data_IF_653250518659
#
_entry.id   IF_653250518659
#
_cell.length_a   1.000
_cell.length_b   1.000
_cell.length_c   1.000
_cell.angle_alpha   90.00
_cell.angle_beta   90.00
_cell.angle_gamma   90.00
#
_symmetry.space_group_name_H-M   'P 1'
#
loop_
_entity.id
_entity.type
_entity.pdbx_description
1 polymer ?
#
# COMPACT_ATOMS: atom_id res chain seq x y z
N UNK A 1 16.81 6.79 8.86
CA UNK A 1 16.40 5.84 7.79
C UNK A 1 17.15 5.95 6.81
N UNK A 2 17.44 5.24 5.89
CA UNK A 2 18.43 6.13 4.74
C UNK A 2 17.08 5.50 3.43
N UNK A 3 16.45 7.18 3.05
CA UNK A 3 15.82 7.14 2.33
C UNK A 3 15.50 6.90 0.42
N UNK A 4 17.07 6.36 0.42
CA UNK A 4 17.33 6.04 -1.14
C UNK A 4 16.38 5.16 -1.99
N UNK A 5 15.38 4.46 -1.12
CA UNK A 5 14.40 3.67 -1.82
C UNK A 5 13.26 4.32 -2.37
N UNK A 6 12.96 5.46 -1.90
CA UNK A 6 11.49 6.66 -1.91
C UNK A 6 12.20 7.82 -2.45
N UNK A 7 13.12 7.85 -2.83
CA UNK A 7 14.17 9.38 -3.62
C UNK A 7 13.17 9.57 -4.70
N UNK A 8 12.42 10.78 -4.93
CA UNK A 8 11.39 11.16 -5.86
C UNK A 8 10.51 10.22 -5.69
N UNK A 9 9.55 9.76 -5.33
CA UNK A 9 8.88 8.47 -5.33
C UNK A 9 7.55 8.96 -4.72
N UNK A 10 6.15 8.33 -4.99
CA UNK A 10 4.89 8.98 -4.68
C UNK A 10 5.24 7.59 -3.58
N UNK A 11 4.39 8.29 -2.02
CA UNK A 11 4.12 7.39 -0.91
C UNK A 11 3.34 7.43 0.18
N UNK A 12 2.44 6.60 0.94
CA UNK A 12 1.80 7.03 2.01
C UNK A 12 2.46 6.22 3.12
N UNK A 13 2.01 7.11 4.12
CA UNK A 13 2.52 6.70 5.86
C UNK A 13 1.01 6.51 6.83
N UNK A 14 1.10 6.25 8.14
CA UNK A 14 -0.13 6.27 8.67
C UNK A 14 0.03 8.19 9.32
N UNK A 15 -1.34 8.27 8.98
CA UNK A 15 -1.35 10.04 8.60
C UNK A 15 -1.10 10.89 9.83
N UNK A 16 -0.93 10.69 11.58
CA UNK A 16 0.27 11.12 12.68
C UNK A 16 1.51 11.52 11.73
N UNK A 17 1.85 10.10 10.95
CA UNK A 17 3.50 10.67 10.30
C UNK A 17 3.69 11.55 9.15
N UNK A 18 2.83 11.80 8.39
CA UNK A 18 2.66 12.73 7.02
C UNK A 18 3.60 14.01 7.14
N UNK A 19 3.70 14.93 8.36
CA UNK A 19 4.64 15.78 8.53
C UNK A 19 6.10 15.43 8.40
N UNK A 20 6.18 13.95 9.12
CA UNK A 20 7.78 13.30 9.07
C UNK A 20 8.11 12.88 7.83
N UNK A 21 6.84 12.09 6.72
CA UNK A 21 7.61 11.50 5.42
C UNK A 21 7.87 12.85 4.65
N UNK A 22 6.93 13.81 5.14
CA UNK A 22 7.02 15.43 4.12
C UNK A 22 8.58 15.74 4.37
N UNK A 23 8.78 16.14 5.09
CA UNK A 23 10.03 16.44 5.70
C UNK A 23 11.17 16.10 4.76
N UNK A 24 11.57 14.57 4.48
CA UNK A 24 12.37 14.16 3.18
C UNK A 24 11.61 14.96 1.67
N UNK A 25 12.13 15.81 1.62
CA UNK A 25 11.67 17.04 0.40
C UNK A 25 11.75 15.98 -1.08
N UNK A 26 12.21 15.17 -1.47
CA UNK A 26 12.28 14.15 -2.40
C UNK A 26 11.36 13.25 -2.66
N UNK A 27 10.23 13.18 -1.47
CA UNK A 27 8.69 11.63 -1.41
C UNK A 27 7.36 12.65 -1.80
N UNK A 28 7.33 12.71 -2.88
CA UNK A 28 5.74 12.90 -3.04
C UNK A 28 4.31 12.15 -2.10
N UNK A 29 4.26 12.89 -1.05
CA UNK A 29 3.33 12.27 0.24
C UNK A 29 1.95 12.37 -0.58
N UNK A 30 1.10 11.00 -0.58
CA UNK A 30 -0.27 10.64 -0.96
C UNK A 30 -1.23 10.68 0.07
N UNK A 31 -2.46 11.24 0.13
CA UNK A 31 -3.12 10.20 0.99
C UNK A 31 -4.13 9.51 0.68
N UNK A 32 -3.53 8.43 0.74
CA UNK A 32 -4.41 7.38 0.04
C UNK A 32 -4.11 6.14 0.92
N UNK A 33 -5.18 5.34 1.13
CA UNK A 33 -4.88 3.81 2.01
C UNK A 33 -3.59 3.02 1.13
N UNK A 34 -3.65 2.74 0.09
CA UNK A 34 -2.28 1.65 -1.14
C UNK A 34 -1.96 2.99 -1.98
N UNK A 35 -0.47 3.25 -1.91
CA UNK A 35 0.48 4.43 -3.07
C UNK A 35 1.20 3.47 -3.55
N UNK A 36 0.79 3.24 -5.12
CA UNK A 36 2.16 2.69 -6.33
C UNK A 36 2.75 3.18 -6.81
N UNK A 37 3.96 3.54 -6.77
CA UNK A 37 4.74 3.88 -8.10
C UNK A 37 5.81 3.02 -8.21
N UNK A 38 5.91 2.44 -9.54
CA UNK A 38 6.84 1.28 -10.05
C UNK A 38 5.90 0.25 -9.39
N UNK A 39 7.58 -0.30 -8.81
CA UNK A 39 7.40 -1.65 -7.82
C UNK A 39 7.53 -1.15 -6.42
N UNK A 40 7.21 -0.12 -5.97
CA UNK A 40 7.04 0.66 -4.83
C UNK A 40 5.95 0.29 -4.12
N UNK A 41 5.48 0.00 -3.61
CA UNK A 41 3.86 0.57 -2.71
C UNK A 41 4.13 0.30 -1.37
N UNK A 42 3.46 1.16 -1.05
CA UNK A 42 3.20 1.55 0.63
C UNK A 42 1.64 1.76 0.92
N UNK A 43 1.29 1.42 2.25
CA UNK A 43 0.30 1.68 2.55
C UNK A 43 -0.12 2.92 4.29
N UNK A 44 -1.32 3.20 3.85
CA UNK A 44 -1.63 4.37 5.15
C UNK A 44 -1.71 3.34 6.60
N UNK A 45 -2.81 3.38 7.60
CA UNK A 45 -2.62 2.49 8.74
C UNK A 45 -2.86 1.03 8.43
N UNK A 46 -3.26 0.75 9.85
CA UNK A 46 -3.10 -1.06 9.46
C UNK A 46 -3.88 -1.64 8.91
N UNK A 47 -5.02 -1.29 8.96
CA UNK A 47 -6.37 -1.83 8.00
C UNK A 47 -5.81 -1.62 6.50
N UNK A 48 -5.06 -0.36 6.25
CA UNK A 48 -4.45 -0.32 4.80
C UNK A 48 -3.68 -1.23 4.88
N UNK A 49 -2.96 -1.80 5.26
CA UNK A 49 -1.88 -3.03 4.88
C UNK A 49 -2.77 -3.68 4.56
N UNK A 50 -3.58 -4.36 4.81
CA UNK A 50 -4.51 -5.63 4.40
C UNK A 50 -4.95 -5.38 2.72
N UNK A 51 -5.40 -4.75 2.31
CA UNK A 51 -5.55 -4.01 1.08
C UNK A 51 -4.75 -3.96 -0.03
N UNK A 52 -3.23 -3.81 0.74
CA UNK A 52 -1.95 -3.78 0.07
C UNK A 52 -1.64 -5.67 -0.03
N UNK A 53 -1.49 -6.20 1.30
CA UNK A 53 -1.27 -7.64 0.73
C UNK A 53 -2.38 -8.42 -0.17
N UNK A 54 -3.55 -7.82 -0.56
CA UNK A 54 -4.61 -8.53 -1.25
C UNK A 54 -4.15 -7.70 -3.03
N UNK A 55 -4.26 -6.87 -2.90
CA UNK A 55 -3.06 -6.60 -3.98
C UNK A 55 -1.87 -6.90 -4.31
N UNK A 56 -0.68 -7.39 -3.72
CA UNK A 56 0.27 -8.09 -3.92
C UNK A 56 -0.15 -9.67 -4.22
N UNK A 57 -0.94 -10.07 -3.59
CA UNK A 57 -1.45 -11.39 -4.07
C UNK A 57 -2.07 -11.19 -5.02
N UNK A 58 -3.36 -10.21 -5.95
CA UNK A 58 -3.57 -10.27 -7.00
C UNK A 58 -2.48 -10.07 -8.36
N UNK A 59 -1.98 -9.56 -8.13
CA UNK A 59 -0.64 -9.36 -9.07
C UNK A 59 0.32 -10.03 -9.46
N UNK A 60 0.48 -11.29 -7.79
CA UNK A 60 1.56 -12.60 -8.29
C UNK A 60 0.83 -13.59 -8.69
N UNK A 61 -0.39 -13.60 -7.68
CA UNK A 61 -0.93 -14.81 -8.10
C UNK A 61 -2.61 -15.01 -8.80
N UNK A 62 -2.98 -13.92 -8.99
CA UNK A 62 -4.36 -13.43 -9.62
C UNK A 62 -5.16 -13.53 -8.50
N UNK A 63 -6.65 -13.21 -9.28
CA UNK A 63 -7.63 -12.97 -8.38
C UNK A 63 -7.82 -14.05 -7.56
N UNK A 64 -7.71 -15.16 -8.26
CA UNK A 64 -8.73 -16.18 -7.84
C UNK A 64 -8.34 -16.63 -6.47
N UNK A 65 -6.66 -16.16 -6.20
CA UNK A 65 -6.00 -16.95 -5.01
C UNK A 65 -6.16 -15.88 -3.97
N UNK A 66 -6.01 -14.93 -4.28
CA UNK A 66 -6.42 -13.50 -3.43
C UNK A 66 -7.94 -13.48 -3.22
N UNK A 67 -9.05 -13.73 -3.74
CA UNK A 67 -10.39 -13.85 -3.04
C UNK A 67 -10.63 -15.45 -2.53
N UNK A 68 -9.75 -16.38 -2.31
CA UNK A 68 -9.61 -17.51 -1.88
C UNK A 68 -9.05 -16.94 -0.10
N UNK A 69 -7.90 -16.32 -0.04
CA UNK A 69 -7.42 -15.56 1.03
C UNK A 69 -8.28 -14.63 1.61
N UNK A 70 -8.55 -13.85 0.78
CA UNK A 70 -9.82 -13.29 1.93
C UNK A 70 -10.88 -13.91 2.67
N UNK A 71 -11.36 -14.79 1.44
CA UNK A 71 -12.43 -15.86 2.37
C UNK A 71 -12.47 -16.33 3.55
N UNK A 72 -11.10 -16.70 3.35
CA UNK A 72 -10.45 -17.65 4.76
C UNK A 72 -10.16 -17.08 6.09
N UNK A 73 -9.79 -15.88 5.93
CA UNK A 73 -9.39 -14.57 6.91
C UNK A 73 -10.92 -14.02 7.37
N UNK A 74 -11.42 -14.00 6.05
CA UNK A 74 -13.09 -13.45 6.60
C UNK A 74 -12.97 -11.96 6.71
N UNK A 75 -11.92 -11.65 5.35
CA UNK A 75 -12.23 -10.03 5.27
C UNK A 75 -13.29 -9.78 4.06
N UNK A 76 -13.87 -8.87 4.20
CA UNK A 76 -14.62 -8.33 3.39
C UNK A 76 -13.30 -7.05 2.65
N UNK A 77 -13.47 -7.62 1.08
CA UNK A 77 -12.77 -6.80 0.01
C UNK A 77 -13.07 -6.73 -1.10
N UNK A 78 -13.24 -6.18 -2.38
CA UNK A 78 -12.96 -6.28 -3.32
C UNK A 78 -11.63 -6.23 -4.18
N UNK A 79 -11.88 -7.61 -4.78
CA UNK A 79 -10.27 -7.82 -5.31
C UNK A 79 -10.30 -7.49 -6.66
N UNK A 80 -11.50 -7.09 -7.20
CA UNK A 80 -11.31 -6.80 -8.69
C UNK A 80 -10.93 -5.19 -8.84
N UNK A 81 -11.80 -4.36 -7.70
CA UNK A 81 -11.50 -3.24 -7.87
C UNK A 81 -9.72 -3.24 -7.31
N UNK A 82 -9.32 -3.04 -6.80
CA UNK A 82 -7.95 -3.36 -5.83
C UNK A 82 -6.74 -3.13 -6.76
#
# INVERSE_FOLDING_TARGET
>A
MRDELLDGKKATTYHSAFAELEAYNTITVEKAKVVRDGNIITSAGVTSGLELDFYILKILFGNTLAKEVANKIEYAVDIDAL
#
